data_IF_891885204370
#
_entry.id   IF_891885204370
#
_cell.length_a   1.000
_cell.length_b   1.000
_cell.length_c   1.000
_cell.angle_alpha   90.00
_cell.angle_beta   90.00
_cell.angle_gamma   90.00
#
_symmetry.space_group_name_H-M   'P 1'
#
loop_
_entity.id
_entity.type
_entity.pdbx_description
1 polymer ?
#
# COMPACT_ATOMS: atom_id res chain seq x y z
N UNK A 1 13.20 -74.36 -16.19
CA UNK A 1 12.33 -74.94 -15.70
C UNK A 1 11.05 -74.36 -15.97
N UNK A 2 9.67 -74.89 -16.62
CA UNK A 2 8.41 -75.01 -16.14
C UNK A 2 8.12 -73.18 -16.81
N UNK A 3 7.57 -73.78 -17.95
CA UNK A 3 6.03 -73.19 -18.25
C UNK A 3 4.99 -73.05 -17.30
N UNK A 4 4.18 -71.88 -17.76
CA UNK A 4 2.77 -72.27 -17.42
C UNK A 4 1.81 -71.26 -18.24
N UNK A 5 1.57 -72.10 -19.49
CA UNK A 5 0.70 -71.12 -20.19
C UNK A 5 -1.26 -71.65 -19.56
N UNK A 6 -1.92 -70.20 -19.69
CA UNK A 6 -3.85 -70.51 -19.56
C UNK A 6 -3.98 -69.41 -20.72
N UNK A 7 -4.89 -70.04 -21.62
CA UNK A 7 -5.31 -69.29 -22.82
C UNK A 7 -6.54 -69.32 -22.75
N UNK A 8 -7.67 -67.90 -23.27
CA UNK A 8 -8.54 -67.85 -24.01
C UNK A 8 -9.94 -68.13 -22.94
N UNK A 9 -10.61 -66.84 -23.32
CA UNK A 9 -12.49 -67.30 -23.87
C UNK A 9 -12.58 -66.05 -24.09
N UNK A 10 -12.88 -65.70 -25.42
CA UNK A 10 -13.68 -64.62 -26.44
C UNK A 10 -15.05 -65.33 -26.55
N UNK A 11 -15.94 -64.05 -26.20
CA UNK A 11 -17.37 -64.11 -26.35
C UNK A 11 -17.68 -62.89 -26.22
N UNK A 12 -17.77 -62.03 -27.47
CA UNK A 12 -18.62 -62.09 -28.36
C UNK A 12 -19.93 -61.71 -28.57
N UNK A 13 -19.79 -60.67 -28.59
CA UNK A 13 -21.28 -59.77 -28.65
C UNK A 13 -21.36 -58.35 -29.79
N UNK A 14 -21.48 -58.98 -30.77
CA UNK A 14 -21.71 -57.53 -31.55
C UNK A 14 -23.20 -56.84 -31.76
N UNK A 15 -23.74 -56.03 -31.25
CA UNK A 15 -24.68 -55.49 -31.27
C UNK A 15 -24.38 -54.32 -32.81
N UNK A 16 -25.04 -54.53 -33.45
CA UNK A 16 -25.26 -53.44 -34.57
C UNK A 16 -26.74 -52.84 -33.67
N UNK A 17 -26.56 -51.58 -33.76
CA UNK A 17 -27.90 -50.27 -34.00
C UNK A 17 -26.90 -49.27 -33.55
N UNK A 18 -27.50 -47.78 -34.26
CA UNK A 18 -28.07 -47.69 -35.19
C UNK A 18 -27.69 -46.28 -35.56
N UNK A 19 -27.06 -45.57 -36.68
CA UNK A 19 -26.92 -44.34 -36.84
C UNK A 19 -28.21 -43.60 -36.81
N UNK A 20 -28.14 -42.59 -36.01
CA UNK A 20 -29.21 -41.14 -35.42
C UNK A 20 -29.33 -40.83 -34.14
N UNK A 21 -28.90 -39.91 -33.64
CA UNK A 21 -28.56 -38.66 -33.38
C UNK A 21 -27.17 -37.95 -32.95
N UNK A 22 -27.50 -36.97 -32.99
CA UNK A 22 -26.15 -35.68 -32.77
C UNK A 22 -26.13 -35.31 -30.84
N UNK A 23 -24.88 -35.39 -30.72
CA UNK A 23 -24.22 -34.84 -30.04
C UNK A 23 -22.87 -35.00 -29.68
N UNK A 24 -21.96 -33.64 -30.00
CA UNK A 24 -20.29 -33.98 -30.13
C UNK A 24 -20.05 -33.02 -29.07
N UNK A 25 -19.10 -33.75 -28.38
CA UNK A 25 -18.31 -33.46 -26.88
C UNK A 25 -16.69 -32.77 -27.58
N UNK A 26 -16.69 -31.86 -28.38
CA UNK A 26 -15.30 -30.91 -28.13
C UNK A 26 -14.61 -30.90 -26.51
N UNK A 27 -14.07 -31.79 -25.80
CA UNK A 27 -13.79 -30.81 -24.45
C UNK A 27 -12.90 -29.85 -24.90
N UNK A 28 -13.43 -28.22 -24.48
CA UNK A 28 -13.46 -27.23 -24.73
C UNK A 28 -12.07 -26.67 -24.47
N UNK A 29 -11.44 -26.07 -24.91
CA UNK A 29 -10.13 -25.16 -24.97
C UNK A 29 -10.40 -23.87 -24.47
N UNK A 30 -11.49 -23.42 -23.84
CA UNK A 30 -12.07 -22.65 -23.24
C UNK A 30 -12.16 -22.90 -21.71
N UNK A 31 -12.17 -24.36 -21.37
CA UNK A 31 -11.82 -24.40 -19.59
C UNK A 31 -10.83 -24.29 -19.40
N UNK A 32 -9.37 -24.36 -19.94
CA UNK A 32 -8.03 -24.68 -19.52
C UNK A 32 -8.03 -22.60 -19.50
N UNK A 33 -8.79 -22.10 -20.47
CA UNK A 33 -8.17 -20.32 -20.49
C UNK A 33 -9.09 -19.86 -19.44
N UNK A 34 -10.12 -20.30 -18.82
CA UNK A 34 -11.26 -19.24 -18.01
C UNK A 34 -10.18 -19.49 -16.66
N UNK A 35 -9.80 -21.04 -16.16
CA UNK A 35 -8.79 -21.17 -15.08
C UNK A 35 -7.34 -20.67 -15.21
N UNK A 36 -6.70 -20.84 -16.03
CA UNK A 36 -5.56 -19.70 -16.06
C UNK A 36 -6.04 -18.52 -16.06
N UNK A 37 -7.07 -17.28 -16.51
CA UNK A 37 -7.25 -16.18 -15.79
C UNK A 37 -8.36 -15.97 -14.76
N UNK A 38 -8.63 -17.09 -14.44
CA UNK A 38 -8.94 -16.76 -12.51
C UNK A 38 -7.84 -16.86 -11.89
N UNK A 39 -6.76 -17.82 -11.92
CA UNK A 39 -5.57 -18.06 -11.03
C UNK A 39 -4.76 -16.60 -11.43
N UNK A 40 -4.43 -15.76 -12.88
CA UNK A 40 -4.24 -14.71 -12.73
C UNK A 40 -5.03 -13.45 -12.44
N UNK A 41 -6.16 -13.79 -12.18
CA UNK A 41 -6.65 -12.75 -11.55
C UNK A 41 -6.74 -12.46 -9.77
N UNK A 42 -6.78 -13.66 -9.46
CA UNK A 42 -6.34 -13.95 -8.09
C UNK A 42 -5.17 -13.69 -7.71
N UNK A 43 -4.24 -14.06 -8.27
CA UNK A 43 -2.90 -13.93 -7.82
C UNK A 43 -2.33 -12.55 -8.03
N UNK A 44 -2.98 -11.93 -9.22
CA UNK A 44 -2.92 -10.33 -9.27
C UNK A 44 -4.17 -9.24 -8.25
N UNK A 45 -4.85 -9.92 -7.28
CA UNK A 45 -5.40 -9.34 -6.56
C UNK A 45 -4.53 -9.61 -5.23
N UNK A 46 -4.14 -10.61 -4.61
CA UNK A 46 -3.07 -11.23 -3.75
C UNK A 46 -1.91 -10.34 -3.57
N UNK A 47 -1.76 -10.39 -5.10
CA UNK A 47 -0.20 -8.82 -5.28
C UNK A 47 -1.11 -7.77 -4.42
N UNK A 48 -1.80 -6.98 -4.99
CA UNK A 48 -2.35 -5.64 -4.63
C UNK A 48 -2.31 -5.98 -3.14
N UNK A 49 -2.87 -6.86 -2.25
CA UNK A 49 -2.85 -6.79 -0.94
C UNK A 49 -1.94 -6.92 -0.15
N UNK A 50 -0.90 -7.55 -0.49
CA UNK A 50 0.52 -7.64 0.34
C UNK A 50 1.38 -6.12 -0.19
N UNK A 51 1.20 -5.86 -1.44
CA UNK A 51 1.77 -4.20 -1.26
C UNK A 51 1.17 -3.43 -0.59
N UNK A 52 2.50 -3.00 0.37
CA UNK A 52 2.10 -1.86 1.45
C UNK A 52 3.06 -2.00 2.42
N UNK A 53 3.23 -1.24 3.48
CA UNK A 53 4.23 -1.17 4.63
C UNK A 53 3.75 -1.92 5.50
N UNK A 54 4.23 -3.10 6.28
CA UNK A 54 4.23 -4.03 7.06
C UNK A 54 4.64 -3.87 8.46
N UNK A 55 3.96 -4.20 9.66
CA UNK A 55 4.65 -3.65 11.17
C UNK A 55 4.60 -4.61 11.94
N UNK A 56 5.54 -5.58 12.13
CA UNK A 56 5.20 -6.36 13.17
C UNK A 56 5.09 -6.56 14.55
N UNK A 57 4.12 -6.86 15.73
CA UNK A 57 3.71 -6.92 16.51
C UNK A 57 4.51 -7.12 18.37
N UNK A 58 5.49 -7.08 17.41
CA UNK A 58 6.54 -7.59 19.12
C UNK A 58 6.98 -5.83 19.49
N UNK A 59 7.49 -5.72 20.68
CA UNK A 59 8.06 -4.93 21.13
C UNK A 59 9.14 -4.30 20.45
N UNK A 60 9.64 -5.06 19.63
CA UNK A 60 10.69 -4.39 18.38
C UNK A 60 10.19 -3.57 17.30
N UNK A 61 8.81 -3.75 16.94
CA UNK A 61 8.16 -3.00 16.05
C UNK A 61 8.61 -2.78 15.12
N UNK A 62 8.83 -3.98 14.49
CA UNK A 62 10.36 -4.16 13.13
C UNK A 62 8.91 -3.89 12.33
N UNK A 63 9.44 -2.88 11.07
CA UNK A 63 8.65 -2.91 9.56
C UNK A 63 9.70 -2.99 8.70
N UNK A 64 8.73 -3.08 7.50
CA UNK A 64 9.27 -3.12 6.03
C UNK A 64 8.40 -2.65 5.03
N UNK A 65 8.86 -2.52 3.82
CA UNK A 65 8.05 -2.21 3.24
C UNK A 65 8.13 -3.00 2.08
N UNK A 66 6.92 -2.93 1.26
CA UNK A 66 6.85 -4.09 -0.01
C UNK A 66 5.96 -3.43 -1.27
N UNK A 67 6.82 -3.14 -2.36
CA UNK A 67 6.62 -2.19 -3.58
C UNK A 67 6.08 -2.50 -4.63
N UNK A 68 5.18 -2.15 -5.50
CA UNK A 68 4.43 -3.16 -6.06
C UNK A 68 5.24 -3.65 -7.87
N UNK A 69 6.81 -3.19 -7.98
CA UNK A 69 8.12 -3.43 -8.65
C UNK A 69 8.56 -4.85 -8.62
N UNK A 70 8.04 -5.63 -7.24
CA UNK A 70 8.76 -6.80 -6.15
C UNK A 70 10.10 -6.39 -6.01
N UNK A 71 10.10 -4.72 -5.68
CA UNK A 71 11.02 -4.22 -4.73
C UNK A 71 10.62 -4.73 -2.98
N UNK A 72 11.62 -4.45 -2.33
CA UNK A 72 11.34 -4.36 -0.85
C UNK A 72 12.22 -3.77 -0.19
N UNK A 73 11.92 -2.62 0.69
CA UNK A 73 12.97 -1.76 1.64
C UNK A 73 12.49 -1.89 3.48
N UNK A 74 13.63 -2.24 3.80
CA UNK A 74 13.29 -2.45 6.10
C UNK A 74 13.72 -0.82 6.17
N UNK A 75 12.52 -0.44 6.86
CA UNK A 75 12.38 0.79 7.22
C UNK A 75 13.23 1.27 8.85
N UNK A 76 13.25 0.09 9.53
CA UNK A 76 13.73 0.12 10.95
C UNK A 76 14.81 -0.70 11.38
N UNK A 77 15.25 -1.46 10.50
CA UNK A 77 16.37 -2.15 11.00
C UNK A 77 17.58 -2.07 10.19
N UNK A 78 18.37 -2.48 10.32
CA UNK A 78 19.79 -1.71 10.65
C UNK A 78 20.78 -3.45 9.78
N UNK A 79 20.18 -4.45 10.63
CA UNK A 79 21.08 -5.81 10.05
C UNK A 79 19.97 -7.00 9.39
N UNK A 80 18.86 -6.74 8.86
CA UNK A 80 17.81 -7.29 8.16
C UNK A 80 17.28 -6.68 6.92
N UNK A 81 18.14 -6.36 5.75
CA UNK A 81 17.84 -5.44 4.96
C UNK A 81 16.67 -6.31 3.93
N UNK A 82 15.66 -6.28 4.13
CA UNK A 82 14.80 -6.85 2.65
C UNK A 82 14.58 -6.32 1.05
N UNK A 83 15.35 -6.58 0.49
CA UNK A 83 16.07 -6.35 -1.01
C UNK A 83 14.39 -6.08 -1.92
N UNK A 84 14.08 -7.66 -1.85
CA UNK A 84 13.01 -8.12 -3.28
C UNK A 84 11.89 -8.62 -2.53
N UNK A 85 10.91 -9.18 -3.10
CA UNK A 85 10.02 -10.10 -2.79
C UNK A 85 9.57 -10.45 -4.20
N UNK A 86 8.48 -11.31 -3.92
CA UNK A 86 7.38 -12.38 -5.28
C UNK A 86 6.82 -13.38 -4.40
N UNK A 87 5.63 -13.08 -5.05
CA UNK A 87 4.86 -14.54 -4.53
C UNK A 87 4.78 -15.99 -5.61
N UNK A 88 4.87 -16.85 -4.55
CA UNK A 88 4.49 -18.19 -5.77
C UNK A 88 3.77 -19.45 -4.98
N UNK A 89 2.35 -18.97 -5.46
CA UNK A 89 1.12 -19.60 -4.86
C UNK A 89 0.76 -18.94 -3.49
N UNK A 90 0.92 -19.63 -2.20
CA UNK A 90 0.31 -19.09 -1.33
C UNK A 90 1.52 -19.19 -0.35
N UNK A 91 3.17 -18.87 -1.14
CA UNK A 91 4.12 -18.13 -0.44
C UNK A 91 4.30 -16.58 -0.54
N UNK A 92 5.39 -16.47 -0.31
CA UNK A 92 6.04 -15.17 -0.18
C UNK A 92 7.57 -15.66 -0.06
N UNK A 93 8.30 -15.40 -0.76
CA UNK A 93 10.03 -15.26 -0.78
C UNK A 93 10.42 -14.01 -0.79
N UNK A 94 11.12 -13.71 0.01
CA UNK A 94 11.74 -12.43 0.24
C UNK A 94 13.26 -12.56 -0.42
N UNK A 95 13.99 -11.67 -0.73
CA UNK A 95 15.69 -11.48 -0.81
C UNK A 95 15.89 -10.99 0.32
N UNK A 96 16.66 -11.24 1.09
CA UNK A 96 17.24 -10.84 2.54
C UNK A 96 18.76 -10.36 2.65
N UNK A 97 19.20 -9.10 2.65
CA UNK A 97 20.79 -8.75 3.21
C UNK A 97 21.07 -9.01 4.37
N UNK A 98 21.48 -9.80 5.02
CA UNK A 98 22.00 -9.48 6.24
C UNK A 98 23.66 -9.18 6.95
N UNK A 99 23.82 -8.14 7.20
CA UNK A 99 24.80 -7.72 7.61
C UNK A 99 25.18 -7.61 9.23
N UNK A 100 26.44 -8.02 9.42
CA UNK A 100 26.63 -8.74 10.93
C UNK A 100 28.03 -8.84 10.73
N UNK A 101 29.21 -8.47 11.78
CA UNK A 101 30.61 -9.09 11.73
C UNK A 101 31.25 -7.75 10.92
N UNK A 102 30.69 -7.07 10.27
CA UNK A 102 30.88 -6.42 8.92
C UNK A 102 31.42 -6.55 7.84
N UNK A 103 30.24 -7.96 7.53
CA UNK A 103 30.35 -8.83 6.90
C UNK A 103 28.43 -8.74 6.26
N UNK A 104 28.49 -9.08 5.06
CA UNK A 104 26.90 -9.48 4.65
C UNK A 104 26.94 -10.18 3.93
N UNK A 105 25.53 -11.13 3.70
CA UNK A 105 25.43 -12.16 2.92
C UNK A 105 23.62 -11.46 1.76
N UNK A 106 23.60 -12.90 0.96
CA UNK A 106 22.50 -12.45 0.64
C UNK A 106 21.99 -13.68 0.31
N UNK A 107 20.51 -13.83 0.86
CA UNK A 107 19.59 -15.11 0.92
C UNK A 107 18.53 -14.86 0.39
N UNK A 108 17.78 -15.96 0.35
CA UNK A 108 16.02 -16.42 -0.16
C UNK A 108 15.25 -16.99 1.02
N UNK A 109 14.54 -16.46 1.58
CA UNK A 109 13.99 -16.43 2.96
C UNK A 109 12.10 -17.00 2.08
N UNK A 110 11.80 -18.04 2.36
CA UNK A 110 10.38 -18.74 2.26
C UNK A 110 9.55 -18.75 3.17
N UNK A 111 8.36 -18.10 2.93
CA UNK A 111 7.33 -18.22 4.32
C UNK A 111 6.16 -19.18 3.55
N UNK A 112 5.04 -19.70 4.31
CA UNK A 112 3.65 -19.58 3.83
C UNK A 112 3.11 -18.40 4.36
N UNK A 113 1.90 -18.18 3.34
CA UNK A 113 1.10 -16.96 4.08
C UNK A 113 -0.35 -18.05 4.52
N UNK A 114 -0.25 -17.44 6.02
CA UNK A 114 -1.49 -18.12 6.90
C UNK A 114 -2.24 -17.68 6.57
N UNK A 115 -2.82 -16.04 6.63
CA UNK A 115 -3.59 -14.98 6.66
C UNK A 115 -3.12 -13.96 5.39
N UNK A 116 -3.47 -13.46 4.75
CA UNK A 116 -3.58 -11.90 4.42
C UNK A 116 -4.55 -11.58 4.08
N UNK A 117 -4.91 -10.04 4.14
CA UNK A 117 -6.55 -8.88 4.17
C UNK A 117 -5.98 -7.63 4.21
N UNK A 118 -6.81 -6.90 4.12
CA UNK A 118 -6.31 -5.05 3.95
C UNK A 118 -5.56 -5.02 5.51
N UNK A 119 -5.38 -5.60 6.41
CA UNK A 119 -4.84 -4.92 7.48
C UNK A 119 -4.13 -6.16 8.61
N UNK A 120 -3.95 -7.20 8.01
CA UNK A 120 -3.25 -8.54 8.92
C UNK A 120 -2.36 -9.09 7.93
N UNK A 121 -0.94 -9.37 8.01
CA UNK A 121 -0.47 -10.67 7.33
C UNK A 121 0.25 -11.44 8.59
N UNK A 122 -0.34 -12.84 7.94
CA UNK A 122 0.87 -13.94 8.77
C UNK A 122 1.47 -14.49 8.18
N UNK A 123 3.09 -14.80 8.31
CA UNK A 123 3.74 -15.52 7.71
C UNK A 123 3.83 -16.84 8.45
N UNK A 124 4.44 -17.87 7.99
CA UNK A 124 4.90 -18.99 8.69
C UNK A 124 5.92 -19.85 7.59
N UNK A 125 7.37 -19.84 8.68
CA UNK A 125 7.98 -20.70 8.56
C UNK A 125 8.60 -21.85 9.31
N UNK A 126 8.57 -22.74 8.99
CA UNK A 126 8.85 -24.12 10.35
C UNK A 126 7.63 -24.00 11.16
N UNK A 127 8.37 -23.96 12.74
CA UNK A 127 7.38 -23.52 13.57
C UNK A 127 7.40 -22.22 14.25
N UNK A 128 8.00 -21.71 13.32
CA UNK A 128 7.46 -19.88 13.81
C UNK A 128 6.18 -19.34 13.06
N UNK A 129 5.38 -18.21 13.78
CA UNK A 129 4.49 -17.82 13.25
C UNK A 129 5.08 -16.07 13.16
N UNK A 130 4.61 -15.24 12.22
CA UNK A 130 5.68 -14.04 11.92
C UNK A 130 3.88 -12.95 11.72
N UNK A 131 3.24 -12.26 12.68
CA UNK A 131 1.96 -11.53 12.31
C UNK A 131 2.79 -9.88 12.69
N UNK A 132 2.03 -9.81 11.37
CA UNK A 132 2.26 -8.17 10.94
C UNK A 132 1.05 -7.68 10.40
N UNK A 133 0.82 -6.52 10.85
CA UNK A 133 -0.30 -5.14 10.86
C UNK A 133 0.09 -4.64 9.87
N UNK A 134 -0.84 -4.17 9.00
CA UNK A 134 -0.48 -3.25 7.47
C UNK A 134 -0.22 -1.71 8.11
N UNK A 135 0.74 -1.48 7.93
CA UNK A 135 0.79 0.34 7.99
C UNK A 135 0.45 0.73 7.24
N UNK A 136 -1.07 0.66 7.01
CA UNK A 136 -1.12 1.94 6.12
C UNK A 136 -0.26 3.07 6.11
N UNK A 137 -0.30 3.83 4.95
CA UNK A 137 0.39 4.98 5.01
C UNK A 137 -0.28 6.01 5.57
N UNK A 138 -1.06 5.76 6.50
CA UNK A 138 -1.96 6.56 7.19
C UNK A 138 -1.79 5.87 9.11
N UNK A 139 -0.60 5.24 9.07
CA UNK A 139 -0.08 4.74 10.28
C UNK A 139 1.19 5.70 11.06
N UNK A 140 0.67 6.87 10.78
CA UNK A 140 1.71 7.79 11.92
C UNK A 140 0.57 7.88 12.80
N UNK A 141 0.41 6.54 13.97
CA UNK A 141 -0.06 6.54 14.72
C UNK A 141 0.64 7.84 16.02
N UNK A 142 1.42 8.48 16.01
CA UNK A 142 1.80 9.45 16.92
C UNK A 142 1.81 11.33 16.41
N UNK A 143 1.81 11.12 14.96
CA UNK A 143 1.30 12.68 14.04
C UNK A 143 0.57 13.20 14.76
N UNK A 144 0.09 13.75 16.23
CA UNK A 144 -1.42 14.49 16.04
C UNK A 144 -1.15 15.35 15.29
N UNK A 145 -2.35 16.17 15.47
CA UNK A 145 -2.85 17.22 14.62
C UNK A 145 -3.95 18.12 15.17
N UNK A 146 -4.10 19.22 14.95
CA UNK A 146 -4.74 19.97 15.65
C UNK A 146 -5.86 20.56 14.43
N UNK A 147 -6.75 19.75 14.78
CA UNK A 147 -8.37 20.79 13.62
C UNK A 147 -8.48 21.91 13.54
N UNK A 148 -8.78 22.19 12.18
CA UNK A 148 -8.90 23.55 11.69
C UNK A 148 -10.68 23.59 11.20
N UNK A 149 -10.90 24.79 11.53
CA UNK A 149 -12.46 24.93 11.30
C UNK A 149 -12.38 25.54 9.73
N UNK A 150 -13.43 24.31 9.29
CA UNK A 150 -13.54 24.94 7.52
C UNK A 150 -14.71 25.74 7.06
N UNK A 151 -15.27 26.68 7.88
CA UNK A 151 -16.59 27.09 7.75
C UNK A 151 -16.14 28.76 6.98
N UNK A 152 -15.00 29.00 7.44
CA UNK A 152 -14.53 30.36 6.96
C UNK A 152 -13.73 30.06 5.36
N UNK A 153 -12.91 28.55 5.00
CA UNK A 153 -12.39 28.35 3.76
C UNK A 153 -13.73 27.53 2.75
N UNK A 154 -14.73 27.33 3.06
CA UNK A 154 -16.14 26.83 2.62
C UNK A 154 -16.67 28.26 2.09
N UNK A 155 -16.63 28.69 2.89
CA UNK A 155 -17.14 30.66 2.62
C UNK A 155 -16.26 31.04 1.24
N UNK A 156 -15.13 30.77 1.23
CA UNK A 156 -14.29 31.14 0.39
C UNK A 156 -14.16 30.38 -0.81
N UNK A 157 -14.60 29.32 -1.10
CA UNK A 157 -14.50 27.78 -2.04
C UNK A 157 -16.00 28.68 -2.46
N UNK A 158 -16.99 29.05 -2.07
CA UNK A 158 -18.14 29.46 -2.20
C UNK A 158 -18.39 30.66 -2.89
N UNK A 159 -17.58 31.56 -2.82
CA UNK A 159 -17.47 32.60 -3.21
C UNK A 159 -16.44 33.02 -4.44
N UNK A 160 -15.65 31.76 -4.69
CA UNK A 160 -15.16 32.22 -5.94
C UNK A 160 -15.67 31.33 -6.96
N UNK A 161 -15.91 32.50 -8.30
CA UNK A 161 -16.30 31.94 -9.74
C UNK A 161 -15.69 31.11 -10.39
N UNK A 162 -14.35 30.71 -9.87
CA UNK A 162 -13.62 30.07 -10.79
C UNK A 162 -13.17 28.37 -10.64
N UNK A 163 -13.59 27.48 -11.70
CA UNK A 163 -13.32 26.11 -11.39
C UNK A 163 -11.49 26.00 -10.88
N UNK A 164 -12.11 25.89 -9.42
CA UNK A 164 -10.87 25.67 -8.40
C UNK A 164 -10.33 24.23 -8.75
N UNK A 165 -8.80 23.64 -8.39
CA UNK A 165 -8.20 22.65 -8.77
C UNK A 165 -8.33 22.50 -6.97
N UNK A 166 -8.04 21.13 -6.63
CA UNK A 166 -8.32 21.07 -4.96
C UNK A 166 -6.65 21.72 -4.62
N UNK A 167 -5.86 21.45 -5.43
CA UNK A 167 -4.67 22.79 -4.69
C UNK A 167 -4.63 23.99 -4.98
N UNK A 168 -5.59 24.38 -5.25
CA UNK A 168 -5.84 26.26 -5.45
C UNK A 168 -6.81 25.97 -4.23
N UNK A 169 -8.00 25.55 -3.98
CA UNK A 169 -8.80 25.16 -2.75
C UNK A 169 -7.95 25.49 -1.59
N UNK A 170 -6.66 24.64 -1.63
CA UNK A 170 -5.61 24.56 -0.33
C UNK A 170 -4.52 26.21 -0.30
N UNK A 171 -4.30 26.82 -1.54
CA UNK A 171 -4.23 27.85 -1.70
C UNK A 171 -5.02 28.71 -1.38
N UNK A 172 -6.40 29.03 -1.80
CA UNK A 172 -7.09 29.86 -0.81
C UNK A 172 -7.34 30.00 1.16
N UNK A 173 -7.02 28.93 1.57
CA UNK A 173 -6.77 28.29 2.57
C UNK A 173 -5.52 28.88 3.38
N UNK A 174 -3.97 28.22 2.16
CA UNK A 174 -2.64 29.17 2.40
C UNK A 174 -2.22 30.10 1.76
N UNK A 175 -2.35 30.78 1.45
CA UNK A 175 -2.15 31.71 0.80
C UNK A 175 -0.79 32.24 0.44
N UNK A 176 -0.52 31.50 -0.62
CA UNK A 176 1.29 31.93 -0.56
C UNK A 176 1.67 32.99 -1.20
N UNK A 177 2.48 33.78 -0.55
CA UNK A 177 2.85 35.21 -1.03
C UNK A 177 4.06 35.44 -2.19
N UNK A 178 3.02 35.78 -3.49
CA UNK A 178 3.46 35.70 -4.67
C UNK A 178 5.02 35.81 -4.91
N UNK A 179 5.80 36.67 -4.06
CA UNK A 179 6.71 37.63 -4.37
C UNK A 179 7.35 37.05 -2.89
N UNK A 180 8.94 36.80 -2.52
CA UNK A 180 9.75 36.61 -1.36
C UNK A 180 9.29 35.42 -0.38
N UNK A 181 9.80 34.25 -0.98
CA UNK A 181 10.20 33.42 -0.64
C UNK A 181 11.89 33.65 0.37
N UNK A 182 11.75 34.79 1.45
CA UNK A 182 12.75 35.20 1.81
C UNK A 182 13.58 34.12 2.53
N UNK A 183 15.05 34.41 2.28
CA UNK A 183 16.14 33.30 2.53
C UNK A 183 15.80 31.82 2.04
N UNK A 184 15.37 30.88 2.80
CA UNK A 184 15.89 29.47 2.44
C UNK A 184 14.20 28.78 2.66
N UNK A 185 13.40 29.36 2.27
CA UNK A 185 12.02 28.59 2.39
C UNK A 185 11.51 27.70 1.44
N UNK A 186 10.64 26.60 1.52
CA UNK A 186 10.67 25.53 0.35
C UNK A 186 9.30 25.41 1.46
N UNK A 187 8.10 25.63 0.32
CA UNK A 187 7.01 25.15 -0.11
C UNK A 187 7.26 23.95 -0.95
N UNK A 188 5.98 22.79 -0.48
CA UNK A 188 5.46 21.32 -1.12
C UNK A 188 4.14 21.42 -1.15
N UNK A 189 3.38 21.22 -2.21
CA UNK A 189 1.94 20.53 -2.12
C UNK A 189 1.89 19.61 -2.72
N UNK A 190 0.88 18.30 -2.41
CA UNK A 190 1.02 17.33 -3.24
C UNK A 190 -0.43 16.80 -3.12
N UNK A 191 -1.10 16.39 -4.17
CA UNK A 191 -2.12 15.69 -4.21
C UNK A 191 -2.53 14.34 -4.35
N UNK A 192 -3.29 13.81 -3.75
CA UNK A 192 -3.59 12.59 -3.85
C UNK A 192 -5.25 11.83 -3.36
N UNK A 193 -5.77 10.92 -4.74
CA UNK A 193 -7.58 10.51 -4.57
C UNK A 193 -7.16 9.27 -3.06
N UNK A 194 -8.06 9.86 -2.25
CA UNK A 194 -8.16 8.84 -1.07
C UNK A 194 -9.27 7.52 -1.48
N UNK A 195 -9.45 6.94 -0.62
CA UNK A 195 -10.17 5.32 -0.73
C UNK A 195 -11.72 5.45 -1.62
N UNK A 196 -12.34 6.63 -0.49
CA UNK A 196 -13.74 7.19 -0.41
C UNK A 196 -13.56 7.97 -1.67
N UNK A 197 -12.94 8.45 -2.91
CA UNK A 197 -12.57 9.11 -3.56
C UNK A 197 -12.70 10.52 -3.85
N UNK A 198 -12.33 11.19 -2.50
CA UNK A 198 -11.90 12.56 -2.78
C UNK A 198 -10.71 12.84 -2.51
N UNK A 199 -10.25 14.17 -2.92
CA UNK A 199 -9.11 14.50 -3.53
C UNK A 199 -8.60 14.64 -1.76
N UNK A 200 -7.33 14.44 -1.60
CA UNK A 200 -6.40 15.00 0.07
C UNK A 200 -5.21 15.46 -0.71
N UNK A 201 -5.08 16.72 -0.27
CA UNK A 201 -4.25 17.97 -1.14
C UNK A 201 -3.48 18.22 0.53
N UNK A 202 -1.95 17.49 0.72
CA UNK A 202 -0.97 17.59 1.46
C UNK A 202 0.01 19.39 1.49
N UNK A 203 0.09 20.18 2.31
CA UNK A 203 1.03 21.10 2.00
C UNK A 203 1.85 20.97 3.06
N UNK A 204 3.10 21.17 2.77
CA UNK A 204 4.43 21.47 3.60
C UNK A 204 5.12 22.77 3.29
N UNK A 205 5.02 23.43 4.41
CA UNK A 205 6.06 24.85 4.39
C UNK A 205 7.18 24.34 5.24
N UNK A 206 8.25 24.38 4.71
CA UNK A 206 9.27 24.01 5.76
C UNK A 206 10.41 25.40 5.72
N UNK A 207 11.30 24.92 6.59
CA UNK A 207 12.30 26.21 6.95
C UNK A 207 12.04 27.77 7.63
N UNK A 208 10.54 27.65 7.87
CA UNK A 208 9.87 29.31 7.80
C UNK A 208 10.55 30.18 9.14
N UNK A 209 10.56 31.26 8.28
CA UNK A 209 11.45 32.31 9.03
C UNK A 209 10.57 33.01 10.32
N UNK A 210 10.25 31.51 11.36
CA UNK A 210 9.91 31.90 12.54
C UNK A 210 10.64 31.58 13.10
N UNK A 211 11.22 31.74 14.37
CA UNK A 211 12.66 31.70 14.92
C UNK A 211 11.96 30.73 16.22
N UNK A 212 11.30 29.54 16.53
CA UNK A 212 10.66 28.76 16.80
C UNK A 212 10.29 27.46 16.02
N UNK A 213 8.86 27.57 15.23
CA UNK A 213 8.87 26.95 14.47
C UNK A 213 9.55 26.82 12.85
N UNK A 214 10.14 25.56 12.94
CA UNK A 214 10.77 25.52 11.78
C UNK A 214 10.47 24.77 10.45
N UNK A 215 8.56 24.39 10.54
CA UNK A 215 7.92 24.02 9.43
C UNK A 215 6.38 23.30 9.97
N UNK A 216 5.53 23.67 8.87
CA UNK A 216 3.95 24.13 8.94
C UNK A 216 3.73 22.59 8.31
N UNK A 217 2.97 21.51 8.63
CA UNK A 217 2.22 20.72 7.54
C UNK A 217 0.74 21.09 7.60
N UNK A 218 -0.30 21.08 6.37
CA UNK A 218 -1.07 21.03 6.49
C UNK A 218 -1.67 19.86 5.75
N UNK A 219 -2.87 19.25 5.76
CA UNK A 219 -3.83 18.48 5.40
C UNK A 219 -5.35 18.33 5.02
N UNK A 220 -5.70 18.75 3.86
CA UNK A 220 -7.43 19.15 3.63
C UNK A 220 -7.78 17.95 2.56
N UNK A 221 -8.62 17.38 2.81
CA UNK A 221 -9.78 16.55 2.46
C UNK A 221 -11.05 17.28 1.87
N UNK A 222 -10.94 17.20 0.30
CA UNK A 222 -12.08 18.22 -0.31
C UNK A 222 -12.79 16.78 -1.20
N UNK A 223 -14.25 17.13 -0.78
CA UNK A 223 -15.10 16.65 -1.94
C UNK A 223 -15.88 16.75 -2.66
N UNK A 224 -16.03 16.96 -3.94
CA UNK A 224 -16.24 17.04 -5.28
C UNK A 224 -17.79 16.75 -4.94
N UNK A 225 -18.59 17.76 -5.48
CA UNK A 225 -19.94 17.63 -6.11
C UNK A 225 -20.91 19.02 -7.10
N UNK A 226 -21.06 18.55 -8.04
CA UNK A 226 -21.69 19.32 -9.16
C UNK A 226 -20.71 20.56 -9.67
N UNK A 227 -19.54 20.16 -9.91
CA UNK A 227 -18.63 20.61 -9.93
C UNK A 227 -17.75 21.64 -8.70
N UNK A 228 -18.42 21.86 -7.65
CA UNK A 228 -18.11 22.69 -6.67
C UNK A 228 -17.17 21.79 -5.21
N UNK A 229 -16.11 22.51 -5.54
CA UNK A 229 -15.52 21.90 -3.87
C UNK A 229 -15.99 22.00 -2.90
N UNK A 230 -16.38 21.06 -1.74
CA UNK A 230 -16.51 21.44 0.16
C UNK A 230 -15.22 20.93 0.37
N UNK A 231 -14.92 21.52 1.38
CA UNK A 231 -13.94 20.96 2.33
C UNK A 231 -14.54 20.34 3.22
N UNK A 232 -14.21 19.07 3.24
CA UNK A 232 -14.36 17.93 4.84
C UNK A 232 -13.80 17.96 6.19
N UNK A 233 -12.74 18.05 5.38
CA UNK A 233 -11.84 18.93 7.51
C UNK A 233 -10.03 19.18 6.83
N UNK A 234 -9.97 19.93 7.35
CA UNK A 234 -8.22 20.76 7.37
C UNK A 234 -7.86 20.12 8.71
N UNK A 235 -6.91 19.72 8.75
CA UNK A 235 -5.65 19.35 10.10
C UNK A 235 -4.26 19.70 10.03
N UNK A 236 -3.57 20.48 10.88
CA UNK A 236 -2.47 20.97 10.49
C UNK A 236 -1.83 20.33 11.61
N UNK A 237 -0.02 20.41 11.52
CA UNK A 237 0.79 20.24 13.17
C UNK A 237 2.06 20.82 12.26
N UNK A 238 3.28 20.70 13.38
CA UNK A 238 4.49 21.52 12.68
C UNK A 238 5.96 20.70 13.64
N UNK A 239 6.69 21.13 12.93
CA UNK A 239 8.60 20.91 13.74
C UNK A 239 8.78 22.12 14.28
N UNK A 240 9.63 22.34 15.41
CA UNK A 240 10.13 23.03 15.82
C UNK A 240 11.48 23.38 15.50
N UNK A 241 12.20 24.39 15.81
CA UNK A 241 13.99 24.35 15.45
C UNK A 241 14.27 23.44 16.14
N UNK A 242 15.71 23.52 15.85
CA UNK A 242 16.47 22.54 17.16
C UNK A 242 16.89 23.15 18.02
N UNK A 243 16.63 22.56 19.39
CA UNK A 243 16.74 23.14 20.67
C UNK A 243 15.63 23.48 21.21
N UNK A 244 14.49 24.49 20.68
CA UNK A 244 13.06 25.05 20.80
C UNK A 244 11.92 23.79 20.58
N UNK A 245 12.34 22.73 20.96
CA UNK A 245 11.15 21.45 20.97
C UNK A 245 11.03 20.12 20.08
N UNK A 246 10.03 19.81 19.83
CA UNK A 246 10.48 18.68 18.86
C UNK A 246 10.92 18.97 17.35
N UNK A 247 11.26 17.88 17.47
CA UNK A 247 11.54 17.51 15.33
C UNK A 247 11.31 17.42 15.07
N UNK A 248 10.03 16.44 15.03
CA UNK A 248 9.34 15.86 14.25
C UNK A 248 7.87 16.39 13.87
N UNK A 249 7.23 15.67 13.07
CA UNK A 249 5.61 16.40 13.27
C UNK A 249 4.95 16.49 14.58
N UNK A 250 4.19 17.22 14.81
CA UNK A 250 3.61 17.43 16.24
C UNK A 250 2.59 18.68 16.60
N UNK A 251 1.88 18.15 17.60
CA UNK A 251 1.50 19.54 17.92
C UNK A 251 1.92 20.04 19.62
N UNK A 252 3.19 19.65 19.73
CA UNK A 252 3.53 20.10 20.78
C UNK A 252 4.10 21.72 21.14
N UNK A 253 4.19 22.84 21.83
CA UNK A 253 4.38 23.72 21.54
C UNK A 253 5.95 24.05 21.57
N UNK A 254 6.34 24.94 20.58
CA UNK A 254 7.32 25.12 19.92
C UNK A 254 7.82 25.99 21.74
N UNK A 255 9.19 26.29 22.08
CA UNK A 255 9.95 27.05 23.03
C UNK A 255 10.53 28.16 22.42
#
# INVERSE_FOLDING_TARGET
MKNIKIGLLIFGLILLNSCKDAQKNNIDKETQSELEVSEKSNLQTDKDLVIGSWKDTSESALHFTLFADGTAQSDNMATLLYKNWRLDGNTIIFTIESIGNKTSSTDEEVYEIQKLDENELILKKENRSYKYIKSNKKDDDNEKFVMIDTEEVNEMVTKEKQNLSAQDVMKLYYPLQAEGVEGNEKIEIAEKISDNGNAVVTLIHDNLLDDSVKGEKHIMELKRAKDRWTVVSIKKNWKCRKDRGHTDWGIKMCK
#
